data_IF_524692336237
#
_entry.id   IF_524692336237
#
_cell.length_a   1.000
_cell.length_b   1.000
_cell.length_c   1.000
_cell.angle_alpha   90.00
_cell.angle_beta   90.00
_cell.angle_gamma   90.00
#
_symmetry.space_group_name_H-M   'P 1'
#
loop_
_entity.id
_entity.type
_entity.pdbx_description
1 polymer ?
#
# COMPACT_ATOMS: atom_id res chain seq x y z
N UNK A 1 24.09 15.31 -36.40
CA UNK A 1 22.98 14.36 -35.23
C UNK A 1 23.04 13.13 -34.30
N UNK A 2 24.37 12.85 -33.89
CA UNK A 2 24.63 11.71 -32.51
C UNK A 2 24.03 12.62 -31.35
N UNK A 3 24.74 14.25 -31.08
CA UNK A 3 24.72 14.54 -29.74
C UNK A 3 22.94 14.40 -29.24
N UNK A 4 22.26 15.19 -29.90
CA UNK A 4 21.16 15.47 -29.82
C UNK A 4 20.25 14.05 -29.46
N UNK A 5 20.26 12.90 -29.84
CA UNK A 5 19.98 11.02 -29.79
C UNK A 5 20.71 11.17 -27.77
N UNK A 6 21.87 10.97 -27.99
CA UNK A 6 22.60 10.70 -26.53
C UNK A 6 21.59 11.33 -25.05
N UNK A 7 21.47 12.90 -25.65
CA UNK A 7 21.10 13.60 -24.72
C UNK A 7 19.08 12.96 -24.60
N UNK A 8 18.73 12.97 -25.33
CA UNK A 8 17.10 11.98 -25.35
C UNK A 8 16.58 10.78 -24.41
N UNK A 9 18.22 10.15 -24.57
CA UNK A 9 18.07 8.70 -24.07
C UNK A 9 18.70 9.30 -22.48
N UNK A 10 19.80 9.49 -22.13
CA UNK A 10 19.60 10.27 -20.76
C UNK A 10 18.43 10.96 -20.01
N UNK A 11 17.76 11.54 -20.75
CA UNK A 11 16.47 12.02 -20.39
C UNK A 11 15.70 10.96 -20.00
N UNK A 12 15.52 10.12 -20.81
CA UNK A 12 14.23 9.00 -20.71
C UNK A 12 14.99 8.22 -19.71
N UNK A 13 16.31 7.60 -19.53
CA UNK A 13 16.74 6.98 -18.32
C UNK A 13 16.29 7.53 -16.98
N UNK A 14 16.87 8.80 -16.94
CA UNK A 14 16.64 10.05 -15.75
C UNK A 14 14.57 9.64 -14.95
N UNK A 15 13.95 9.96 -16.17
CA UNK A 15 12.82 9.63 -16.02
C UNK A 15 12.18 8.15 -15.71
N UNK A 16 12.88 6.95 -15.80
CA UNK A 16 12.79 5.96 -15.85
C UNK A 16 13.15 5.54 -14.49
N UNK A 17 14.25 6.18 -13.77
CA UNK A 17 14.97 6.18 -12.56
C UNK A 17 14.00 6.56 -11.37
N UNK A 18 13.39 8.09 -11.53
CA UNK A 18 12.91 8.80 -10.78
C UNK A 18 11.38 7.74 -10.42
N UNK A 19 11.17 7.38 -11.88
CA UNK A 19 9.89 6.62 -11.72
C UNK A 19 9.83 5.46 -10.84
N UNK A 20 10.93 4.72 -11.35
CA UNK A 20 11.15 3.74 -10.39
C UNK A 20 11.38 4.14 -8.96
N UNK A 21 12.25 4.92 -8.54
CA UNK A 21 12.46 5.07 -7.29
C UNK A 21 10.96 5.79 -6.85
N UNK A 22 10.06 6.21 -7.52
CA UNK A 22 8.71 7.18 -6.52
C UNK A 22 7.85 5.96 -6.07
N UNK A 23 8.02 4.80 -7.06
CA UNK A 23 7.02 3.56 -7.14
C UNK A 23 7.54 2.46 -5.50
N UNK A 24 9.15 2.47 -5.58
CA UNK A 24 9.23 2.03 -4.39
C UNK A 24 8.87 2.95 -3.28
N UNK A 25 9.23 3.71 -2.95
CA UNK A 25 8.45 4.59 -2.16
C UNK A 25 7.14 4.40 -1.74
N UNK A 26 6.66 4.54 -2.76
CA UNK A 26 4.96 4.28 -2.35
C UNK A 26 4.59 2.92 -1.91
N UNK A 27 5.55 1.60 -3.09
CA UNK A 27 5.06 0.50 -1.95
C UNK A 27 5.38 0.12 -0.65
N UNK A 28 6.45 1.11 -0.23
CA UNK A 28 7.11 0.62 1.44
C UNK A 28 6.22 1.26 2.30
N UNK A 29 6.09 2.74 1.85
CA UNK A 29 4.72 3.65 2.68
C UNK A 29 3.58 2.68 2.85
N UNK A 30 2.61 2.02 1.74
CA UNK A 30 1.38 1.82 1.74
C UNK A 30 1.60 0.04 2.49
N UNK A 31 2.79 -0.47 2.47
CA UNK A 31 3.06 -1.98 2.88
C UNK A 31 3.12 -1.38 4.32
N UNK A 32 3.92 -0.28 5.04
CA UNK A 32 3.71 -0.13 6.30
C UNK A 32 2.22 0.12 6.60
N UNK A 33 1.67 0.81 5.92
CA UNK A 33 -0.16 1.67 6.40
C UNK A 33 -0.88 0.35 6.67
N UNK A 34 -0.70 -0.61 5.36
CA UNK A 34 -1.39 -1.79 5.55
C UNK A 34 -1.17 -2.64 6.90
N UNK A 35 0.18 -3.15 7.18
CA UNK A 35 0.39 -3.58 8.21
C UNK A 35 0.17 -2.84 9.45
N UNK A 36 -0.01 -1.60 9.54
CA UNK A 36 0.11 -0.80 10.84
C UNK A 36 -1.43 -0.84 11.18
N UNK A 37 -2.50 -1.13 10.07
CA UNK A 37 -3.95 -1.65 10.27
C UNK A 37 -4.43 -2.53 10.64
N UNK A 38 -3.79 -3.73 9.58
CA UNK A 38 -3.74 -4.67 10.81
C UNK A 38 -3.56 -4.86 11.96
N UNK A 39 -2.41 -4.57 12.74
CA UNK A 39 -2.40 -4.71 13.54
C UNK A 39 -3.07 -3.67 15.05
N UNK A 40 -3.76 -2.63 14.61
CA UNK A 40 -4.44 -1.61 14.81
C UNK A 40 -5.97 -2.50 15.39
N UNK A 41 -6.41 -3.61 14.42
CA UNK A 41 -7.93 -4.31 13.97
C UNK A 41 -7.84 -5.97 14.53
N UNK A 42 -6.42 -5.90 15.09
CA UNK A 42 -6.07 -7.50 15.69
C UNK A 42 -6.41 -8.40 14.53
N UNK A 43 -5.56 -8.25 13.13
CA UNK A 43 -5.82 -9.70 12.09
C UNK A 43 -4.49 -9.79 12.48
N UNK A 44 -4.01 -10.78 12.58
CA UNK A 44 -2.94 -11.84 12.48
C UNK A 44 -2.39 -12.11 11.06
N UNK A 45 -1.10 -11.96 10.90
CA UNK A 45 -0.23 -12.26 9.76
C UNK A 45 -0.64 -13.19 8.80
N UNK A 46 -1.34 -14.59 9.69
CA UNK A 46 -1.43 -15.84 9.36
C UNK A 46 -2.73 -16.34 8.68
N UNK A 47 -3.82 -14.92 9.37
CA UNK A 47 -5.08 -15.01 9.33
C UNK A 47 -5.29 -13.97 7.93
N UNK A 48 -4.72 -13.25 7.66
CA UNK A 48 -4.62 -12.26 6.39
C UNK A 48 -3.69 -12.84 5.22
N UNK A 49 -3.20 -14.32 5.57
CA UNK A 49 -1.90 -14.86 4.66
C UNK A 49 -2.59 -16.41 3.71
N UNK A 50 -3.43 -16.66 5.28
CA UNK A 50 -4.96 -17.85 5.00
C UNK A 50 -5.21 -17.86 3.15
N UNK A 51 -5.61 -16.70 2.58
CA UNK A 51 -6.23 -16.78 1.86
C UNK A 51 -5.11 -15.56 0.59
N UNK A 52 -4.02 -16.19 -0.14
CA UNK A 52 -3.10 -15.42 -0.24
C UNK A 52 -2.91 -14.66 -1.44
N UNK A 53 -4.42 -15.47 -2.25
CA UNK A 53 -5.16 -14.38 -3.76
C UNK A 53 -5.69 -13.08 -3.20
N UNK A 54 -6.52 -13.10 -2.08
CA UNK A 54 -7.24 -11.87 -1.44
C UNK A 54 -6.67 -11.39 -0.45
N UNK A 55 -5.17 -11.27 -0.28
CA UNK A 55 -3.94 -10.86 0.48
C UNK A 55 -3.41 -9.90 -0.97
N UNK A 56 -3.24 -10.87 -1.90
CA UNK A 56 -2.34 -9.96 -3.03
C UNK A 56 -3.35 -8.83 -3.56
N UNK A 57 -4.84 -9.20 -3.57
CA UNK A 57 -5.78 -8.09 -4.48
C UNK A 57 -5.77 -7.00 -3.51
N UNK A 58 -5.73 -7.23 -1.93
CA UNK A 58 -6.10 -6.20 -1.13
C UNK A 58 -4.83 -5.67 -1.10
N UNK A 59 -3.33 -5.82 -1.40
CA UNK A 59 -2.26 -5.09 -1.30
C UNK A 59 -1.89 -4.26 -2.16
N UNK A 60 -2.72 -4.97 -3.79
CA UNK A 60 -2.89 -4.18 -4.73
C UNK A 60 -3.72 -2.99 -4.51
N UNK A 61 -4.91 -2.90 -4.37
CA UNK A 61 -5.70 -2.08 -3.82
C UNK A 61 -5.11 -0.92 -3.10
N UNK A 62 -4.76 -1.49 -1.67
CA UNK A 62 -3.63 -0.67 -0.69
C UNK A 62 -2.38 0.32 -1.93
N UNK A 63 -1.75 -0.68 -2.32
CA UNK A 63 -0.71 0.32 -3.24
C UNK A 63 -1.43 1.49 -3.77
N UNK A 64 -2.35 1.52 -4.49
CA UNK A 64 -3.01 2.26 -5.58
C UNK A 64 -3.89 3.45 -4.27
N UNK A 65 -4.07 3.38 -3.44
CA UNK A 65 -5.26 4.11 -2.39
C UNK A 65 -5.10 5.25 -2.70
N UNK A 66 -5.47 6.20 -2.55
CA UNK A 66 -5.33 7.70 -2.65
C UNK A 66 -5.69 8.23 -1.25
N UNK A 67 -6.02 7.92 -0.24
CA UNK A 67 -6.08 7.86 1.31
C UNK A 67 -5.03 7.85 2.09
N UNK A 68 -3.89 7.62 1.40
CA UNK A 68 -2.51 7.54 2.32
C UNK A 68 -2.24 8.30 3.74
N UNK A 69 -2.81 9.51 3.54
CA UNK A 69 -2.43 10.25 4.46
C UNK A 69 -3.53 10.18 5.75
N UNK A 70 -5.19 10.45 5.32
CA UNK A 70 -6.30 10.30 6.03
C UNK A 70 -5.54 8.70 7.12
N UNK A 71 -5.46 7.21 6.06
CA UNK A 71 -4.95 6.47 6.72
C UNK A 71 -3.77 6.38 8.21
N UNK A 72 -2.68 7.42 7.61
CA UNK A 72 -1.63 7.73 8.66
C UNK A 72 -2.46 8.19 9.89
N UNK A 73 -3.39 9.79 9.68
CA UNK A 73 -4.01 10.13 10.84
C UNK A 73 -4.89 9.16 11.34
N UNK A 74 -5.53 8.45 11.04
CA UNK A 74 -6.45 7.27 11.73
C UNK A 74 -5.57 6.26 12.43
N UNK A 75 -4.01 6.13 11.99
CA UNK A 75 -3.03 5.08 12.77
C UNK A 75 -2.50 5.64 14.21
N UNK A 76 -2.54 7.04 13.89
CA UNK A 76 -1.95 7.73 14.98
C UNK A 76 -3.49 8.03 15.91
N UNK A 77 -4.51 8.51 15.91
CA UNK A 77 -5.50 8.40 16.92
C UNK A 77 -6.03 7.28 17.62
N UNK A 78 -5.54 5.81 16.39
CA UNK A 78 -6.20 4.61 17.12
C UNK A 78 -5.37 3.85 17.48
N UNK A 79 -5.36 3.53 18.66
CA UNK A 79 -4.13 3.01 18.95
C UNK A 79 -4.57 1.14 19.43
N UNK A 80 -5.77 0.97 18.91
CA UNK A 80 -6.52 -0.23 18.73
C UNK A 80 -8.21 0.24 18.19
N UNK A 81 -8.28 -0.99 17.30
CA UNK A 81 -9.87 -0.82 16.62
C UNK A 81 -10.77 -2.06 16.43
N UNK A 82 -11.90 -2.11 16.68
CA UNK A 82 -12.50 -3.32 15.96
C UNK A 82 -12.63 -3.49 14.75
N UNK A 83 -12.90 -2.11 14.11
CA UNK A 83 -12.57 -2.87 12.46
C UNK A 83 -11.71 -1.57 11.86
N UNK A 84 -11.32 -1.58 10.50
CA UNK A 84 -11.33 -0.87 9.96
C UNK A 84 -11.90 0.15 9.73
N UNK A 85 -11.52 1.60 9.31
CA UNK A 85 -12.25 2.66 8.91
C UNK A 85 -13.19 2.44 7.35
N UNK A 86 -14.18 3.53 7.43
CA UNK A 86 -14.98 3.37 6.49
C UNK A 86 -14.32 3.77 5.13
N UNK A 87 -13.77 4.58 5.03
CA UNK A 87 -12.73 4.84 4.10
C UNK A 87 -11.68 3.96 3.84
N UNK A 88 -11.49 2.58 3.90
CA UNK A 88 -10.52 1.93 3.46
C UNK A 88 -11.08 1.10 2.78
N UNK A 89 -10.74 0.91 1.29
CA UNK A 89 -10.93 -0.15 0.64
C UNK A 89 -10.61 -1.10 0.37
N UNK A 90 -10.11 -1.89 1.78
CA UNK A 90 -9.70 -3.03 2.28
C UNK A 90 -10.61 -3.77 4.04
N UNK A 91 -11.14 -2.37 4.08
CA UNK A 91 -12.28 -3.17 4.69
C UNK A 91 -13.11 -4.09 5.09
N UNK A 92 -13.71 -4.54 4.13
CA UNK A 92 -14.07 -5.77 3.90
C UNK A 92 -13.39 -6.83 4.16
N UNK A 93 -12.42 -7.06 3.30
CA UNK A 93 -11.25 -7.68 3.01
C UNK A 93 -10.89 -8.23 4.73
N UNK A 94 -10.46 -7.18 5.68
CA UNK A 94 -10.10 -7.12 7.02
C UNK A 94 -11.29 -8.28 7.71
N UNK A 95 -12.40 -7.75 7.48
CA UNK A 95 -13.35 -8.12 8.28
C UNK A 95 -13.32 -9.75 7.69
N UNK A 96 -13.78 -10.11 6.64
CA UNK A 96 -13.87 -11.25 5.85
C UNK A 96 -12.67 -12.39 6.87
N UNK A 97 -10.94 -11.67 6.85
CA UNK A 97 -10.08 -12.46 6.69
C UNK A 97 -9.99 -13.14 8.56
N UNK A 98 -10.61 -12.40 9.36
CA UNK A 98 -11.04 -12.66 10.56
C UNK A 98 -11.79 -13.93 10.96
N UNK A 99 -12.74 -13.95 10.33
CA UNK A 99 -13.80 -15.12 10.85
C UNK A 99 -13.03 -16.11 10.19
N UNK A 100 -11.87 -17.18 9.79
CA UNK A 100 -11.12 -18.12 9.38
C UNK A 100 -10.85 -18.78 10.46
#
# INVERSE_FOLDING_TARGET
MQASRAAAKLGRSTREGMMQGWIRRRFARQAQLMGAMMDRIGLEPGQAAAHPQALAAASRRCLWCPAAQQCGHWLEENCQAQRAPEFCPNAAYFESSRGG
#
